data_IF_471732117313
#
_entry.id   IF_471732117313
#
_cell.length_a   1.000
_cell.length_b   1.000
_cell.length_c   1.000
_cell.angle_alpha   90.00
_cell.angle_beta   90.00
_cell.angle_gamma   90.00
#
_symmetry.space_group_name_H-M   'P 1'
#
loop_
_entity.id
_entity.type
_entity.pdbx_description
1 polymer ?
#
# COMPACT_ATOMS: atom_id res chain seq x y z
N UNK A 1 -8.72 78.00 -16.62
CA UNK A 1 -8.80 79.09 -16.12
C UNK A 1 -7.24 78.33 -15.15
N UNK A 2 -5.84 78.63 -14.98
CA UNK A 2 -4.94 78.61 -13.94
C UNK A 2 -4.63 77.46 -13.63
N UNK A 3 -3.55 76.87 -13.79
CA UNK A 3 -1.60 77.14 -14.03
C UNK A 3 -1.69 77.47 -12.38
N UNK A 4 -0.89 77.01 -11.63
CA UNK A 4 1.11 77.32 -11.28
C UNK A 4 1.24 75.70 -11.03
N UNK A 5 2.71 75.46 -11.90
CA UNK A 5 3.83 75.83 -11.71
C UNK A 5 5.19 75.26 -10.36
N UNK A 6 6.39 75.06 -11.08
CA UNK A 6 7.07 74.56 -10.06
C UNK A 6 8.41 74.97 -9.24
N UNK A 7 9.44 74.93 -9.14
CA UNK A 7 10.11 73.76 -8.35
C UNK A 7 11.54 74.16 -7.31
N UNK A 8 11.92 73.55 -6.64
CA UNK A 8 13.44 73.72 -5.76
C UNK A 8 13.72 72.05 -5.28
N UNK A 9 14.71 71.44 -5.66
CA UNK A 9 16.18 71.56 -5.66
C UNK A 9 16.90 72.59 -4.04
N UNK A 10 17.77 71.61 -3.65
CA UNK A 10 18.83 71.10 -4.00
C UNK A 10 19.81 69.80 -2.44
N UNK A 11 20.84 69.07 -3.29
CA UNK A 11 21.14 68.55 -1.95
C UNK A 11 22.22 67.44 -2.14
N UNK A 12 23.00 67.14 -2.95
CA UNK A 12 24.17 66.16 -3.27
C UNK A 12 25.08 65.67 -1.72
N UNK A 13 25.29 64.52 -1.90
CA UNK A 13 26.47 63.64 -1.62
C UNK A 13 26.82 62.52 -1.78
N UNK A 14 28.45 62.38 -1.94
CA UNK A 14 28.57 61.14 -3.31
C UNK A 14 28.81 59.94 -1.79
N UNK A 15 29.41 59.04 -2.70
CA UNK A 15 29.99 57.76 -2.51
C UNK A 15 30.05 56.75 -3.26
N UNK A 16 31.06 57.04 -4.21
CA UNK A 16 31.41 55.57 -5.17
C UNK A 16 32.70 54.92 -3.64
N UNK A 17 32.89 53.67 -4.05
CA UNK A 17 34.24 52.59 -3.62
C UNK A 17 34.36 51.81 -4.22
N UNK A 18 34.96 51.29 -5.28
CA UNK A 18 35.39 49.99 -5.69
C UNK A 18 36.35 49.63 -5.21
N UNK A 19 36.41 48.39 -4.44
CA UNK A 19 37.84 47.81 -3.46
C UNK A 19 38.32 47.15 -4.61
N UNK A 20 39.62 47.36 -5.21
CA UNK A 20 40.62 47.17 -5.78
C UNK A 20 40.77 45.61 -5.87
N UNK A 21 41.08 44.64 -6.49
CA UNK A 21 42.71 43.53 -7.22
C UNK A 21 43.43 44.36 -6.48
N UNK A 22 45.00 44.03 -6.21
CA UNK A 22 46.25 43.88 -6.55
C UNK A 22 46.80 42.86 -7.00
N UNK A 23 47.62 42.68 -8.21
CA UNK A 23 48.53 42.20 -8.42
C UNK A 23 49.77 42.66 -8.72
N UNK A 24 50.75 41.82 -7.98
CA UNK A 24 52.38 41.84 -8.31
C UNK A 24 52.83 43.18 -8.42
N UNK A 25 54.07 43.31 -7.44
CA UNK A 25 55.56 43.48 -7.87
C UNK A 25 56.06 42.84 -6.03
N UNK A 26 57.22 42.44 -5.72
CA UNK A 26 58.33 42.24 -6.95
C UNK A 26 59.73 42.99 -5.77
N UNK A 27 60.42 42.17 -5.18
CA UNK A 27 61.59 42.59 -5.06
C UNK A 27 62.59 41.37 -4.47
N UNK A 28 63.48 40.69 -5.06
CA UNK A 28 64.74 40.24 -5.06
C UNK A 28 65.68 40.25 -3.17
N UNK A 29 65.84 38.67 -2.76
CA UNK A 29 66.42 38.26 -1.73
C UNK A 29 66.40 36.84 -1.87
N UNK A 30 67.49 35.62 -1.52
CA UNK A 30 68.86 35.52 -2.01
C UNK A 30 69.34 34.09 -1.06
N UNK A 31 70.28 33.26 -2.11
CA UNK A 31 71.42 32.66 -1.85
C UNK A 31 70.94 31.10 -0.89
N UNK A 32 70.94 30.02 -0.72
CA UNK A 32 72.07 29.13 -2.04
C UNK A 32 71.66 27.86 -1.53
N UNK A 33 72.12 26.62 -2.34
CA UNK A 33 71.00 25.15 -2.42
C UNK A 33 71.42 24.40 -2.13
N UNK A 34 70.83 23.40 -2.44
CA UNK A 34 70.79 21.86 -2.91
C UNK A 34 69.60 20.92 -3.64
N UNK A 35 70.13 20.30 -4.28
CA UNK A 35 69.74 18.82 -4.99
C UNK A 35 68.40 18.13 -5.33
N UNK A 36 67.34 18.11 -6.15
CA UNK A 36 67.25 17.49 -6.80
C UNK A 36 66.47 16.11 -6.43
N UNK A 37 65.51 15.59 -7.16
CA UNK A 37 64.05 15.10 -7.87
C UNK A 37 63.07 15.28 -7.67
N UNK A 38 61.73 15.77 -8.84
CA UNK A 38 60.48 14.88 -9.36
C UNK A 38 60.04 14.21 -8.79
N UNK A 39 58.54 14.24 -8.51
CA UNK A 39 57.51 13.20 -8.82
C UNK A 39 56.34 13.84 -8.90
N UNK A 40 56.15 13.65 -10.69
CA UNK A 40 54.56 13.93 -10.72
C UNK A 40 53.42 12.94 -10.11
N UNK A 41 52.61 13.96 -9.35
CA UNK A 41 51.48 13.13 -8.54
C UNK A 41 49.92 14.45 -9.01
N UNK A 42 49.13 14.47 -10.11
CA UNK A 42 48.50 15.18 -10.13
C UNK A 42 47.16 14.88 -9.60
N UNK A 43 47.14 15.49 -8.31
CA UNK A 43 46.07 15.00 -7.04
C UNK A 43 44.77 15.71 -7.86
N UNK A 44 44.29 15.32 -8.87
CA UNK A 44 42.69 14.96 -9.18
C UNK A 44 41.68 14.93 -8.54
N UNK A 45 40.83 16.44 -8.19
CA UNK A 45 40.05 16.64 -7.64
C UNK A 45 38.95 15.75 -7.75
N UNK A 46 38.75 14.85 -7.01
CA UNK A 46 37.71 13.61 -6.92
C UNK A 46 36.29 14.21 -7.20
N UNK A 47 35.72 14.54 -8.58
CA UNK A 47 34.48 14.70 -9.09
C UNK A 47 33.37 13.68 -8.16
N UNK A 48 32.79 14.28 -7.28
CA UNK A 48 31.75 13.36 -6.68
C UNK A 48 31.10 12.27 -7.77
N UNK A 49 31.14 10.83 -7.63
CA UNK A 49 31.11 9.83 -8.63
C UNK A 49 29.88 9.86 -9.31
N UNK A 50 29.03 10.73 -8.99
CA UNK A 50 27.36 10.59 -9.19
C UNK A 50 27.32 11.49 -10.54
N UNK A 51 27.51 11.46 -11.70
CA UNK A 51 26.83 11.49 -13.24
C UNK A 51 25.62 11.60 -13.16
N UNK A 52 25.23 12.95 -13.34
CA UNK A 52 23.78 13.08 -13.68
C UNK A 52 23.19 12.07 -14.61
N UNK A 53 22.99 11.19 -14.65
CA UNK A 53 22.13 9.88 -15.16
C UNK A 53 21.21 10.82 -16.03
N UNK A 54 20.64 10.14 -17.26
CA UNK A 54 19.70 10.98 -17.89
C UNK A 54 18.79 9.26 -18.04
N UNK A 55 17.71 10.03 -17.64
CA UNK A 55 16.63 9.17 -17.55
C UNK A 55 15.75 9.37 -18.84
N UNK A 56 16.17 8.08 -19.66
CA UNK A 56 15.50 7.32 -21.58
C UNK A 56 13.96 6.80 -20.42
N UNK A 57 13.36 7.12 -22.30
CA UNK A 57 12.17 5.85 -22.15
C UNK A 57 12.41 4.38 -21.40
N UNK A 58 13.32 4.00 -21.88
CA UNK A 58 13.58 2.25 -21.57
C UNK A 58 13.97 2.51 -19.95
N UNK A 59 14.77 3.05 -19.55
CA UNK A 59 15.34 3.38 -18.44
C UNK A 59 14.38 3.36 -17.25
N UNK A 60 13.27 4.09 -17.27
CA UNK A 60 11.87 4.29 -16.97
C UNK A 60 10.62 3.16 -17.11
N UNK A 61 10.82 2.28 -18.01
CA UNK A 61 10.36 1.39 -18.38
C UNK A 61 10.60 0.10 -17.19
N UNK A 62 12.30 0.09 -17.40
CA UNK A 62 12.98 -0.77 -16.36
C UNK A 62 12.56 -0.60 -15.00
N UNK A 63 12.61 0.90 -14.65
CA UNK A 63 12.49 0.97 -13.24
C UNK A 63 10.77 0.65 -12.98
N UNK A 64 9.95 1.52 -13.58
CA UNK A 64 8.36 0.59 -13.55
C UNK A 64 8.51 -0.72 -13.14
N UNK A 65 8.86 -1.44 -13.96
CA UNK A 65 8.73 -2.82 -14.01
C UNK A 65 9.81 -3.90 -12.71
N UNK A 66 11.33 -3.57 -12.69
CA UNK A 66 10.96 -3.51 -11.26
C UNK A 66 10.83 -3.02 -10.26
N UNK A 67 10.13 -2.12 -9.91
CA UNK A 67 9.52 -1.64 -8.80
C UNK A 67 8.18 -2.77 -8.82
N UNK A 68 7.61 -3.01 -9.62
CA UNK A 68 6.67 -3.65 -10.09
C UNK A 68 6.93 -5.23 -9.02
N UNK A 69 8.26 -5.95 -9.99
CA UNK A 69 8.84 -7.05 -9.27
C UNK A 69 9.36 -7.24 -7.83
N UNK A 70 9.90 -5.82 -7.67
CA UNK A 70 10.13 -6.37 -5.89
C UNK A 70 9.09 -5.78 -5.17
N UNK A 71 7.46 -5.22 -5.15
CA UNK A 71 6.35 -5.35 -4.72
C UNK A 71 6.09 -6.74 -3.96
N UNK A 72 6.80 -8.16 -4.77
CA UNK A 72 5.97 -9.63 -4.50
C UNK A 72 6.86 -9.87 -3.68
N UNK A 73 8.31 -9.66 -3.34
CA UNK A 73 9.19 -9.77 -2.89
C UNK A 73 9.60 -9.46 -1.33
N UNK A 74 8.92 -8.84 -0.99
CA UNK A 74 8.36 -8.15 0.40
C UNK A 74 8.84 -9.60 1.59
N UNK A 75 8.99 -10.25 1.17
CA UNK A 75 9.75 -12.00 2.24
C UNK A 75 10.95 -11.59 2.35
N UNK A 76 11.55 -11.35 3.36
CA UNK A 76 12.89 -10.69 4.17
C UNK A 76 14.02 -12.02 3.81
N UNK A 77 14.59 -12.53 2.45
CA UNK A 77 15.09 -14.31 2.31
C UNK A 77 15.98 -13.84 1.96
N UNK A 78 16.49 -12.31 1.67
CA UNK A 78 18.40 -11.83 1.06
C UNK A 78 19.32 -11.61 2.58
N UNK A 79 18.90 -12.44 3.70
CA UNK A 79 19.61 -11.70 5.07
C UNK A 79 19.66 -13.00 5.81
N UNK A 80 19.12 -13.99 5.29
CA UNK A 80 19.44 -15.30 5.51
C UNK A 80 20.63 -16.13 5.77
N UNK A 81 22.27 -14.85 5.72
CA UNK A 81 23.39 -15.49 5.98
C UNK A 81 24.26 -14.92 7.70
N UNK A 82 23.47 -14.16 8.15
CA UNK A 82 24.45 -13.62 9.27
C UNK A 82 23.74 -12.70 10.57
N UNK A 83 21.97 -13.24 10.59
CA UNK A 83 21.41 -12.45 11.25
C UNK A 83 20.22 -13.65 12.26
N UNK A 84 20.37 -13.36 13.95
CA UNK A 84 20.00 -13.88 14.97
C UNK A 84 18.55 -13.54 14.54
N UNK A 85 17.91 -15.06 14.99
CA UNK A 85 15.87 -14.85 14.90
C UNK A 85 15.71 -13.95 15.95
N UNK A 86 15.86 -13.37 16.81
CA UNK A 86 15.56 -12.60 18.13
C UNK A 86 14.72 -11.05 17.87
N UNK A 87 15.38 -10.32 16.77
CA UNK A 87 14.95 -9.30 16.28
C UNK A 87 13.51 -8.30 15.91
N UNK A 88 13.04 -10.08 14.93
CA UNK A 88 11.78 -10.07 14.02
C UNK A 88 10.42 -9.25 15.05
N UNK A 89 10.32 -8.83 15.87
CA UNK A 89 9.15 -8.41 16.88
C UNK A 89 8.82 -6.91 17.34
N UNK A 90 9.81 -6.12 16.58
CA UNK A 90 9.76 -4.70 17.09
C UNK A 90 10.40 -3.28 16.13
N UNK A 91 10.05 -3.71 14.96
CA UNK A 91 9.84 -2.47 13.89
C UNK A 91 9.05 -2.59 12.42
N UNK A 92 8.41 -2.15 13.20
CA UNK A 92 7.08 -1.92 12.14
C UNK A 92 7.41 -0.15 11.09
N UNK A 93 6.49 -0.68 10.24
CA UNK A 93 6.17 -0.05 8.82
C UNK A 93 7.62 1.09 8.18
N UNK A 94 8.93 1.49 9.23
CA UNK A 94 9.82 2.72 8.89
C UNK A 94 10.90 1.94 8.11
N UNK A 95 11.05 0.60 8.42
CA UNK A 95 12.67 0.17 8.10
C UNK A 95 12.62 -0.09 6.43
N UNK A 96 11.32 -0.75 6.57
CA UNK A 96 11.31 -1.27 4.99
C UNK A 96 11.37 -0.30 3.72
N UNK A 97 10.97 0.78 4.26
CA UNK A 97 11.22 1.80 2.88
C UNK A 97 12.43 2.08 2.35
N UNK A 98 13.61 2.06 3.17
CA UNK A 98 15.19 2.26 3.18
C UNK A 98 15.19 0.59 2.35
N UNK A 99 15.04 -0.19 2.86
CA UNK A 99 15.09 -1.46 1.78
C UNK A 99 14.46 -1.72 0.43
N UNK A 100 13.18 -1.45 -0.09
CA UNK A 100 12.80 -1.47 -1.19
C UNK A 100 13.60 -1.08 -2.16
N UNK A 101 14.09 0.44 -1.93
CA UNK A 101 15.35 1.22 -2.78
C UNK A 101 16.03 1.19 -2.98
N UNK A 102 16.82 -0.18 -2.19
CA UNK A 102 18.34 -0.45 -2.35
C UNK A 102 17.95 -1.64 -3.09
N UNK A 103 17.11 -2.77 -3.62
CA UNK A 103 16.82 -3.93 -4.21
C UNK A 103 16.37 -3.44 -5.34
N UNK A 104 15.83 -2.21 -5.87
CA UNK A 104 15.80 -1.71 -6.93
C UNK A 104 16.32 -1.00 -7.68
N UNK A 105 17.63 -0.87 -7.01
CA UNK A 105 18.83 0.01 -7.30
C UNK A 105 19.63 -0.89 -7.45
N UNK A 106 19.99 -2.23 -6.70
CA UNK A 106 20.77 -3.12 -7.48
C UNK A 106 20.23 -3.77 -8.48
N UNK A 107 18.95 -4.31 -9.00
CA UNK A 107 18.53 -4.78 -9.64
C UNK A 107 18.63 -3.87 -11.39
N UNK A 108 18.31 -2.27 -11.14
CA UNK A 108 18.61 -1.10 -12.03
C UNK A 108 20.35 -1.71 -12.25
N UNK A 109 21.17 -1.78 -11.36
CA UNK A 109 23.07 -2.06 -11.47
C UNK A 109 22.92 -3.13 -12.56
N UNK A 110 22.40 -4.13 -11.91
CA UNK A 110 22.09 -5.46 -12.48
C UNK A 110 22.08 -5.17 -14.08
N UNK A 111 21.12 -4.41 -14.51
CA UNK A 111 20.58 -4.04 -15.84
C UNK A 111 21.20 -2.99 -16.47
N UNK A 112 22.64 -2.40 -16.14
CA UNK A 112 23.53 -1.94 -16.36
C UNK A 112 23.25 -0.35 -16.72
N UNK A 113 22.03 0.35 -15.51
CA UNK A 113 21.38 1.38 -15.05
C UNK A 113 21.91 1.63 -13.97
N UNK A 114 23.36 2.59 -13.48
CA UNK A 114 23.49 3.12 -12.28
C UNK A 114 23.30 4.23 -11.78
N UNK A 115 21.97 4.23 -10.90
CA UNK A 115 20.99 4.62 -10.69
C UNK A 115 21.25 4.33 -8.89
N UNK A 116 20.79 5.46 -8.15
CA UNK A 116 21.11 5.65 -6.40
C UNK A 116 19.51 4.83 -6.05
N UNK A 117 19.63 4.31 -4.54
CA UNK A 117 18.10 4.15 -4.35
C UNK A 117 17.75 5.45 -4.69
N UNK A 118 17.98 6.71 -3.76
CA UNK A 118 17.12 8.10 -3.77
C UNK A 118 16.91 8.34 -5.16
N UNK A 119 17.14 7.99 -6.32
CA UNK A 119 16.85 8.62 -7.57
C UNK A 119 16.02 7.70 -7.99
N UNK A 120 15.77 6.43 -7.49
CA UNK A 120 14.85 5.52 -8.00
C UNK A 120 13.31 6.06 -7.68
N UNK A 121 13.61 6.26 -6.27
CA UNK A 121 12.31 7.02 -5.37
C UNK A 121 11.97 8.02 -5.77
N UNK A 122 12.78 8.93 -6.13
CA UNK A 122 12.47 10.49 -6.26
C UNK A 122 11.53 10.64 -7.80
N UNK A 123 12.16 9.89 -8.55
CA UNK A 123 11.90 9.67 -10.07
C UNK A 123 10.42 8.72 -9.97
N UNK A 124 10.52 7.58 -9.26
CA UNK A 124 8.93 6.88 -9.48
C UNK A 124 7.83 7.62 -8.72
N UNK A 125 8.56 8.46 -7.68
CA UNK A 125 7.46 9.50 -6.93
C UNK A 125 6.73 10.73 -8.14
N UNK A 126 7.64 11.12 -8.84
CA UNK A 126 7.10 11.83 -9.47
C UNK A 126 6.17 11.51 -10.89
N UNK A 127 6.51 10.45 -11.11
CA UNK A 127 5.49 9.58 -12.20
C UNK A 127 4.56 9.04 -11.35
N UNK A 128 4.64 8.84 -9.95
CA UNK A 128 2.86 8.12 -9.22
C UNK A 128 2.36 9.68 -9.24
N UNK A 129 3.23 10.55 -8.69
CA UNK A 129 2.33 12.36 -8.55
C UNK A 129 1.59 12.49 -9.88
N UNK A 130 2.02 12.36 -10.77
CA UNK A 130 1.70 12.86 -12.10
C UNK A 130 0.15 11.75 -12.28
N UNK A 131 0.77 10.64 -12.46
CA UNK A 131 -0.55 9.43 -12.17
C UNK A 131 -1.53 9.54 -11.29
N UNK A 132 -1.76 10.45 -10.22
CA UNK A 132 -2.46 10.57 -9.04
C UNK A 132 -3.21 12.15 -9.39
N UNK A 133 -2.50 12.91 -9.64
CA UNK A 133 -3.16 14.12 -9.99
C UNK A 133 -3.86 13.83 -11.27
N UNK A 134 -3.65 13.34 -12.55
CA UNK A 134 -4.29 12.71 -13.54
C UNK A 134 -6.22 12.52 -13.18
N UNK A 135 -5.70 11.46 -11.85
CA UNK A 135 -6.74 10.56 -12.03
C UNK A 135 -8.10 11.33 -10.63
N UNK A 136 -7.34 12.20 -10.29
CA UNK A 136 -7.92 13.39 -9.73
C UNK A 136 -8.69 14.37 -10.65
N UNK A 137 -8.41 14.83 -10.95
CA UNK A 137 -9.14 15.30 -12.27
C UNK A 137 -10.14 15.02 -13.11
N UNK A 138 -9.64 13.78 -13.50
CA UNK A 138 -10.65 13.16 -14.34
C UNK A 138 -11.48 11.86 -13.96
N UNK A 139 -11.17 11.40 -12.82
CA UNK A 139 -11.04 9.78 -12.18
C UNK A 139 -10.33 8.58 -13.33
N UNK A 140 -10.56 7.95 -12.10
CA UNK A 140 -9.30 6.35 -12.58
C UNK A 140 -9.91 5.73 -14.17
N UNK A 141 -11.29 5.74 -14.36
CA UNK A 141 -12.08 5.39 -15.56
C UNK A 141 -11.38 6.69 -16.95
N UNK A 142 -12.01 7.74 -16.57
CA UNK A 142 -11.95 8.57 -17.89
C UNK A 142 -10.23 8.96 -17.91
N UNK A 143 -9.29 9.18 -16.83
CA UNK A 143 -8.25 9.06 -17.57
C UNK A 143 -7.35 8.32 -18.49
N UNK A 144 -8.04 6.91 -18.39
CA UNK A 144 -7.57 5.76 -19.35
C UNK A 144 -7.83 6.21 -21.17
N UNK A 145 -9.19 6.91 -20.90
CA UNK A 145 -9.68 7.31 -22.05
C UNK A 145 -9.14 8.71 -22.63
N UNK A 146 -8.85 9.40 -21.73
CA UNK A 146 -8.29 10.53 -22.17
C UNK A 146 -6.67 10.70 -22.55
N UNK A 147 -6.09 9.65 -21.91
CA UNK A 147 -4.88 9.27 -22.33
C UNK A 147 -4.35 9.03 -23.63
N UNK A 148 -5.52 7.64 -23.85
CA UNK A 148 -5.72 7.12 -25.55
C UNK A 148 -6.14 7.74 -26.52
N UNK A 149 -7.20 9.11 -25.90
CA UNK A 149 -7.33 9.88 -26.66
C UNK A 149 -7.47 11.04 -26.07
N UNK A 150 -6.72 12.47 -26.37
CA UNK A 150 -6.65 13.65 -25.92
C UNK A 150 -7.87 14.73 -26.21
N UNK A 151 -8.43 14.12 -27.35
CA UNK A 151 -9.86 14.73 -27.70
C UNK A 151 -10.61 14.90 -27.18
N UNK A 152 -11.12 13.69 -26.20
CA UNK A 152 -12.10 13.46 -25.66
C UNK A 152 -12.27 14.74 -24.87
N UNK A 153 -10.87 15.05 -24.13
CA UNK A 153 -11.13 16.23 -22.85
C UNK A 153 -11.51 17.47 -23.13
N UNK A 154 -11.45 18.00 -24.33
CA UNK A 154 -12.26 19.08 -25.17
C UNK A 154 -13.54 18.71 -25.02
N UNK A 155 -14.41 17.89 -24.88
CA UNK A 155 -15.64 17.31 -25.45
C UNK A 155 -16.62 17.33 -23.59
N UNK A 156 -15.14 17.56 -22.94
CA UNK A 156 -15.76 17.32 -21.41
C UNK A 156 -16.37 18.38 -20.67
N UNK A 157 -18.03 18.54 -20.92
CA UNK A 157 -18.02 20.05 -20.68
C UNK A 157 -18.20 20.02 -19.16
N UNK A 158 -18.16 19.13 -17.97
CA UNK A 158 -17.92 19.73 -16.63
C UNK A 158 -16.93 19.72 -15.84
N UNK A 159 -15.10 20.32 -16.66
CA UNK A 159 -14.22 20.08 -16.38
C UNK A 159 -13.94 21.42 -16.22
N UNK A 160 -13.64 22.25 -15.53
CA UNK A 160 -13.36 24.06 -15.49
C UNK A 160 -12.26 23.74 -16.56
N UNK A 161 -11.66 25.19 -17.71
CA UNK A 161 -11.02 25.30 -18.44
C UNK A 161 -9.49 25.34 -17.80
N UNK A 162 -9.13 25.14 -16.46
CA UNK A 162 -7.88 25.41 -15.98
C UNK A 162 -7.77 24.27 -15.82
N UNK A 163 -8.70 23.03 -15.29
CA UNK A 163 -8.07 21.47 -15.17
C UNK A 163 -8.12 21.15 -16.18
N UNK A 164 -8.43 21.46 -17.28
CA UNK A 164 -8.14 21.03 -18.46
C UNK A 164 -6.87 21.28 -19.31
N UNK A 165 -6.75 22.52 -18.70
CA UNK A 165 -4.69 22.68 -18.65
C UNK A 165 -3.84 22.07 -18.15
N UNK A 166 -4.60 21.85 -17.03
CA UNK A 166 -3.70 21.23 -15.66
C UNK A 166 -3.34 19.73 -16.55
N UNK A 167 -4.64 19.03 -17.21
CA UNK A 167 -4.55 17.84 -18.06
C UNK A 167 -3.49 17.68 -18.82
N UNK A 168 -3.78 18.43 -20.23
CA UNK A 168 -3.14 18.69 -20.77
C UNK A 168 -1.19 18.93 -20.66
N UNK A 169 -0.93 19.38 -19.52
CA UNK A 169 0.40 19.39 -19.36
C UNK A 169 0.76 18.30 -18.42
N UNK A 170 -0.28 17.90 -18.03
CA UNK A 170 0.24 16.33 -17.66
C UNK A 170 0.41 15.37 -18.95
N UNK A 171 -0.56 15.20 -19.49
CA UNK A 171 -0.08 14.97 -20.95
C UNK A 171 0.89 14.60 -21.91
N UNK A 172 1.20 16.06 -22.12
CA UNK A 172 2.43 16.53 -23.11
C UNK A 172 3.73 16.07 -21.99
N UNK A 173 3.32 15.84 -20.52
CA UNK A 173 4.76 14.97 -20.41
C UNK A 173 5.31 13.76 -20.89
N UNK A 174 6.56 14.23 -21.50
CA UNK A 174 7.07 13.00 -22.12
C UNK A 174 7.37 11.46 -21.41
N UNK A 175 7.50 11.54 -20.19
CA UNK A 175 7.71 10.50 -19.48
C UNK A 175 6.41 10.43 -18.60
N UNK A 176 5.12 10.37 -19.28
CA UNK A 176 3.98 10.05 -18.80
C UNK A 176 3.74 8.85 -18.00
N UNK A 177 4.14 7.73 -18.93
CA UNK A 177 3.62 6.19 -18.43
C UNK A 177 2.54 5.57 -17.90
N UNK A 178 1.47 6.25 -18.20
CA UNK A 178 0.35 6.11 -17.31
C UNK A 178 -0.33 4.60 -17.80
N UNK A 179 -0.28 3.79 -18.49
CA UNK A 179 -0.77 2.87 -18.62
C UNK A 179 0.36 1.59 -17.63
N UNK A 180 1.41 1.59 -17.45
CA UNK A 180 2.51 0.99 -16.88
C UNK A 180 2.36 1.32 -15.56
N UNK A 181 2.19 2.44 -14.97
CA UNK A 181 2.13 2.94 -13.07
C UNK A 181 0.32 2.22 -13.13
N UNK A 182 -0.43 2.71 -14.01
CA UNK A 182 -1.87 1.91 -14.05
C UNK A 182 -1.82 0.45 -13.88
N UNK A 183 -1.43 -0.26 -13.99
CA UNK A 183 -0.69 -1.66 -14.02
C UNK A 183 -0.35 -2.12 -13.40
N UNK A 184 1.14 -1.26 -12.41
CA UNK A 184 1.34 -1.32 -11.20
C UNK A 184 0.00 -1.31 -10.09
N UNK A 185 -0.50 -0.15 -10.19
CA UNK A 185 -1.45 0.39 -9.27
C UNK A 185 -2.82 -0.80 -9.53
N UNK A 186 -3.01 -1.20 -10.19
CA UNK A 186 -4.01 -2.27 -10.19
C UNK A 186 -3.22 -3.45 -10.02
N UNK A 187 -2.71 -3.97 -9.80
CA UNK A 187 -1.57 -5.27 -9.39
C UNK A 187 -1.87 -4.91 -7.52
N UNK A 188 -1.69 -3.70 -7.49
CA UNK A 188 -1.28 -3.73 -6.25
C UNK A 188 -2.76 -3.83 -5.38
N UNK A 189 -4.00 -3.28 -6.02
CA UNK A 189 -5.04 -2.89 -5.65
C UNK A 189 -5.44 -4.50 -5.42
N UNK A 190 -5.15 -5.38 -6.51
CA UNK A 190 -5.77 -6.79 -6.76
C UNK A 190 -5.52 -7.57 -5.36
N UNK A 191 -3.91 -7.58 -4.90
CA UNK A 191 -3.39 -8.02 -4.00
C UNK A 191 -3.84 -7.67 -2.68
N UNK A 192 -4.47 -6.74 -2.68
CA UNK A 192 -5.18 -6.30 -1.60
C UNK A 192 -6.09 -6.99 -1.08
N UNK A 193 -7.20 -7.36 -2.11
CA UNK A 193 -8.62 -7.68 -2.55
C UNK A 193 -8.26 -8.99 -2.34
N UNK A 194 -7.46 -9.47 -2.59
CA UNK A 194 -7.23 -11.16 -2.52
C UNK A 194 -6.61 -11.71 -0.88
N UNK A 195 -6.44 -10.45 -0.09
CA UNK A 195 -5.92 -10.85 0.69
C UNK A 195 -6.84 -10.76 1.80
N UNK A 196 -7.81 -9.64 1.84
CA UNK A 196 -9.05 -9.49 2.29
C UNK A 196 -9.87 -10.72 1.79
N UNK A 197 -10.42 -11.44 1.00
CA UNK A 197 -10.91 -12.55 0.50
C UNK A 197 -10.29 -13.64 1.68
N UNK A 198 -9.28 -14.01 1.59
CA UNK A 198 -8.21 -14.91 2.51
C UNK A 198 -8.55 -14.80 3.97
N UNK A 199 -9.03 -13.54 4.09
CA UNK A 199 -9.15 -13.20 5.89
C UNK A 199 -10.53 -13.73 5.77
N UNK A 200 -11.77 -13.11 5.27
CA UNK A 200 -13.19 -13.46 5.22
C UNK A 200 -13.25 -14.90 4.84
N UNK A 201 -12.59 -15.85 4.13
CA UNK A 201 -12.43 -17.07 4.47
C UNK A 201 -12.30 -17.71 5.37
N UNK A 202 -11.16 -17.31 5.86
CA UNK A 202 -10.68 -18.12 7.58
C UNK A 202 -11.82 -17.82 8.01
N UNK A 203 -12.80 -16.52 8.14
CA UNK A 203 -13.88 -16.52 9.43
C UNK A 203 -14.87 -17.25 9.13
N UNK A 204 -15.21 -17.28 7.35
CA UNK A 204 -16.39 -18.43 6.95
C UNK A 204 -16.05 -19.73 7.25
N UNK A 205 -14.87 -20.12 7.48
CA UNK A 205 -14.52 -21.58 7.86
C UNK A 205 -14.87 -21.88 9.37
N UNK A 206 -14.30 -20.85 10.20
CA UNK A 206 -14.66 -20.74 11.83
C UNK A 206 -15.65 -20.77 11.99
N UNK A 207 -16.86 -20.22 11.62
CA UNK A 207 -18.21 -19.84 11.86
C UNK A 207 -18.85 -21.30 11.00
N UNK A 208 -18.60 -21.54 9.62
CA UNK A 208 -19.03 -23.33 9.58
C UNK A 208 -18.37 -24.17 10.65
N UNK A 209 -17.81 -23.96 11.55
CA UNK A 209 -17.31 -25.14 12.27
C UNK A 209 -17.85 -25.06 13.75
N UNK A 210 -18.25 -23.46 13.98
CA UNK A 210 -19.11 -23.52 14.62
C UNK A 210 -20.87 -23.99 14.54
N UNK A 211 -21.07 -23.43 13.76
CA UNK A 211 -22.43 -23.87 13.26
C UNK A 211 -22.99 -25.28 12.97
N UNK A 212 -21.49 -26.05 12.55
CA UNK A 212 -21.27 -27.78 12.61
C UNK A 212 -21.33 -28.12 13.86
N UNK A 213 -20.94 -27.14 14.89
CA UNK A 213 -20.91 -28.05 16.23
C UNK A 213 -22.17 -27.91 17.08
N UNK A 214 -22.75 -26.75 16.80
CA UNK A 214 -24.51 -26.12 16.90
C UNK A 214 -25.38 -27.14 16.31
N UNK A 215 -25.16 -27.62 15.29
CA UNK A 215 -26.17 -28.17 14.10
C UNK A 215 -26.12 -29.84 14.77
N UNK A 216 -24.95 -30.74 15.41
CA UNK A 216 -24.92 -31.72 15.91
C UNK A 216 -25.30 -31.55 17.41
N UNK A 217 -24.98 -30.42 18.04
CA UNK A 217 -25.58 -30.38 19.27
C UNK A 217 -27.79 -30.25 19.54
N UNK A 218 -27.99 -29.83 18.96
CA UNK A 218 -29.62 -29.52 18.57
C UNK A 218 -29.84 -31.47 17.66
N UNK A 219 -29.21 -31.44 16.92
CA UNK A 219 -29.54 -33.06 16.34
C UNK A 219 -29.61 -34.08 17.69
N UNK A 220 -29.16 -34.17 18.35
CA UNK A 220 -28.57 -34.63 19.63
C UNK A 220 -29.83 -34.32 20.81
N UNK A 221 -30.13 -33.58 20.72
CA UNK A 221 -31.14 -32.66 21.64
C UNK A 221 -32.56 -33.08 21.39
N UNK A 222 -32.75 -33.05 19.75
CA UNK A 222 -33.78 -34.06 19.48
C UNK A 222 -34.32 -35.30 19.49
N UNK A 223 -33.00 -36.24 19.56
CA UNK A 223 -32.81 -37.80 19.37
C UNK A 223 -33.50 -37.94 20.91
N UNK A 224 -32.78 -37.15 21.74
CA UNK A 224 -32.90 -37.45 23.06
C UNK A 224 -34.92 -37.14 23.30
N UNK A 225 -35.50 -35.97 22.93
CA UNK A 225 -36.27 -35.59 23.62
C UNK A 225 -37.58 -36.41 22.71
N UNK A 226 -37.39 -37.39 21.66
CA UNK A 226 -37.72 -38.28 21.10
C UNK A 226 -37.43 -39.47 21.94
N UNK A 227 -37.12 -39.95 22.44
CA UNK A 227 -36.72 -40.95 23.32
C UNK A 227 -37.45 -40.74 24.74
N UNK A 228 -37.35 -40.04 25.27
CA UNK A 228 -37.89 -39.42 26.12
C UNK A 228 -39.64 -39.31 25.87
N UNK A 229 -39.56 -39.37 24.97
CA UNK A 229 -41.36 -38.65 24.27
C UNK A 229 -42.14 -40.66 24.33
N UNK A 230 -41.67 -41.38 23.87
CA UNK A 230 -41.17 -43.12 23.85
C UNK A 230 -41.72 -43.23 25.02
N UNK A 231 -40.47 -43.24 25.96
CA UNK A 231 -40.60 -43.61 27.66
C UNK A 231 -41.88 -43.01 28.46
N UNK A 232 -42.09 -41.59 28.02
CA UNK A 232 -43.61 -40.85 28.43
C UNK A 232 -44.59 -41.67 28.06
N UNK A 233 -44.66 -41.85 27.28
CA UNK A 233 -46.03 -43.05 26.34
C UNK A 233 -45.67 -44.20 26.89
N UNK A 234 -44.81 -44.91 27.19
CA UNK A 234 -44.66 -46.28 27.66
C UNK A 234 -45.28 -46.27 29.23
N UNK A 235 -44.63 -45.57 29.83
CA UNK A 235 -45.24 -45.29 30.78
C UNK A 235 -46.84 -44.51 31.15
N UNK A 236 -47.38 -43.87 30.78
CA UNK A 236 -48.51 -43.36 30.42
C UNK A 236 -49.52 -45.14 30.54
N UNK A 237 -49.00 -45.61 28.92
CA UNK A 237 -49.52 -47.16 28.60
C UNK A 237 -49.65 -48.09 29.78
N UNK A 238 -48.75 -48.35 30.79
CA UNK A 238 -48.19 -48.90 31.87
C UNK A 238 -49.11 -48.52 33.24
N UNK A 239 -49.28 -46.67 33.08
CA UNK A 239 -50.34 -46.89 34.28
C UNK A 239 -51.83 -47.21 34.04
N UNK A 240 -52.18 -47.13 32.87
CA UNK A 240 -53.91 -47.12 32.19
C UNK A 240 -53.35 -48.79 32.28
N UNK A 241 -52.88 -49.86 32.40
CA UNK A 241 -52.98 -51.40 32.53
C UNK A 241 -52.90 -51.92 33.65
N UNK A 242 -52.09 -51.01 34.48
CA UNK A 242 -51.87 -50.62 36.23
C UNK A 242 -53.06 -50.50 37.22
N UNK A 243 -53.86 -49.61 36.35
CA UNK A 243 -55.37 -49.08 37.16
C UNK A 243 -56.30 -49.86 36.99
N UNK A 244 -55.97 -50.35 35.02
CA UNK A 244 -56.76 -51.56 34.63
C UNK A 244 -57.18 -53.06 35.74
N UNK A 245 -55.93 -53.67 36.03
CA UNK A 245 -55.31 -54.82 36.73
C UNK A 245 -56.03 -54.73 38.13
N UNK A 246 -55.33 -53.51 39.27
CA UNK A 246 -56.73 -53.23 40.01
C UNK A 246 -57.80 -53.15 39.76
N UNK A 247 -58.92 -52.75 39.23
CA UNK A 247 -60.03 -52.48 38.88
C UNK A 247 -60.60 -53.87 38.83
N UNK A 248 -59.45 -55.06 37.75
CA UNK A 248 -60.24 -56.05 37.52
C UNK A 248 -60.21 -56.87 38.80
N UNK A 249 -58.99 -56.51 39.90
CA UNK A 249 -58.96 -57.31 41.36
C UNK A 249 -60.23 -56.73 41.97
N UNK A 250 -60.27 -55.67 41.80
CA UNK A 250 -61.10 -55.24 42.62
C UNK A 250 -62.84 -55.80 42.05
N UNK A 251 -62.85 -55.72 41.02
CA UNK A 251 -64.28 -56.77 40.58
C UNK A 251 -64.51 -58.20 40.75
N UNK A 252 -62.91 -58.89 40.42
CA UNK A 252 -63.44 -60.35 40.90
C UNK A 252 -63.82 -60.68 42.59
N UNK A 253 -63.43 -59.41 43.67
CA UNK A 253 -63.40 -59.79 44.74
C UNK A 253 -65.18 -59.45 45.66
N UNK A 254 -65.87 -58.68 44.60
CA UNK A 254 -67.29 -58.65 45.26
C UNK A 254 -68.14 -59.27 44.73
N UNK A 255 -68.83 -60.38 45.68
CA UNK A 255 -69.78 -61.64 45.32
C UNK A 255 -71.39 -60.23 45.09
N UNK A 256 -71.98 -60.23 43.92
CA UNK A 256 -73.10 -59.30 43.71
C UNK A 256 -74.41 -60.07 45.23
N UNK A 257 -74.76 -58.82 45.86
CA UNK A 257 -75.63 -58.74 46.83
C UNK A 257 -76.81 -59.55 46.42
N UNK A 258 -77.13 -60.82 47.21
CA UNK A 258 -78.35 -61.57 46.52
C UNK A 258 -79.72 -60.51 46.95
N UNK A 259 -80.41 -60.55 45.93
CA UNK A 259 -82.23 -60.03 46.25
C UNK A 259 -82.65 -60.86 46.51
N UNK A 260 -83.17 -60.97 47.84
CA UNK A 260 -84.31 -61.65 48.74
C UNK A 260 -85.40 -61.25 47.75
N UNK A 261 -86.00 -61.95 47.01
CA UNK A 261 -87.25 -61.86 46.49
C UNK A 261 -88.72 -62.47 47.11
N UNK A 262 -89.20 -61.97 47.75
CA UNK A 262 -90.16 -62.02 48.56
C UNK A 262 -90.44 -62.83 49.88
#
# INVERSE_FOLDING_TARGET
MASLFVPSSVGAATSDDEDHFPAVAGDEDGHDPDSLPASEAGGSKKASPWHRMKWTDEVVRLLISVVAFVGDHDDGSLEILNGSAAARRRHGASLQKKGKWKTVSKLMLEKGCYVSPQQCEDKFNDLNKRYKRLNEILGRGTSCQVVENPHLLDSMSHISPKAKEDVRKILSSKHLFYQEIRALQLEEERVEIEAEALELEKRHFKWQRFRGKKDRELERLMLENERLKLENEHMALQCEIGSGVEFASAASSSSPPQCSVW
#
